data_IF_828691502433
#
_entry.id   IF_828691502433
#
_cell.length_a   1.000
_cell.length_b   1.000
_cell.length_c   1.000
_cell.angle_alpha   90.00
_cell.angle_beta   90.00
_cell.angle_gamma   90.00
#
_symmetry.space_group_name_H-M   'P 1'
#
loop_
_entity.id
_entity.type
_entity.pdbx_description
1 polymer ?
#
# COMPACT_ATOMS: atom_id res chain seq x y z
N UNK A 1 46.11 56.81 -11.41
CA UNK A 1 44.48 56.62 -11.52
C UNK A 1 44.45 55.09 -11.04
N UNK A 2 44.87 54.58 -11.58
CA UNK A 2 45.19 52.41 -11.83
C UNK A 2 44.81 52.05 -10.58
N UNK A 3 45.68 52.21 -9.37
CA UNK A 3 45.50 52.24 -8.04
C UNK A 3 43.72 51.79 -7.58
N UNK A 4 43.35 52.86 -7.43
CA UNK A 4 42.09 52.49 -7.09
C UNK A 4 41.26 51.95 -8.07
N UNK A 5 41.39 51.89 -9.16
CA UNK A 5 40.31 50.15 -10.08
C UNK A 5 40.70 49.07 -9.37
N UNK A 6 41.88 48.59 -9.33
CA UNK A 6 42.09 47.57 -8.87
C UNK A 6 41.87 46.97 -7.19
N UNK A 7 42.06 48.11 -6.65
CA UNK A 7 40.97 47.84 -5.47
C UNK A 7 39.64 47.28 -5.23
N UNK A 8 39.13 48.37 -6.35
CA UNK A 8 37.27 48.07 -6.52
C UNK A 8 37.28 46.94 -6.94
N UNK A 9 37.73 46.26 -7.84
CA UNK A 9 37.70 45.12 -8.22
C UNK A 9 37.79 43.86 -7.59
N UNK A 10 38.83 44.07 -6.79
CA UNK A 10 39.45 43.01 -5.85
C UNK A 10 37.91 43.19 -4.30
N UNK A 11 37.37 43.94 -4.21
CA UNK A 11 36.28 44.39 -3.31
C UNK A 11 35.13 43.55 -3.98
N UNK A 12 34.66 43.77 -5.32
CA UNK A 12 33.99 43.09 -5.57
C UNK A 12 34.18 41.55 -6.24
N UNK A 13 35.18 40.98 -6.26
CA UNK A 13 34.86 39.66 -6.12
C UNK A 13 35.08 39.09 -5.13
N UNK A 14 35.59 40.05 -3.93
CA UNK A 14 35.21 39.47 -2.46
C UNK A 14 33.94 39.08 -1.96
N UNK A 15 33.14 39.78 -2.46
CA UNK A 15 31.56 40.07 -2.25
C UNK A 15 30.73 38.88 -3.39
N UNK A 16 31.03 38.65 -4.53
CA UNK A 16 30.96 37.67 -4.87
C UNK A 16 31.34 36.19 -4.95
N UNK A 17 32.12 36.50 -4.05
CA UNK A 17 33.04 34.78 -3.31
C UNK A 17 32.07 34.66 -2.13
N UNK A 18 31.91 35.71 -1.35
CA UNK A 18 30.96 35.64 0.19
C UNK A 18 29.50 35.41 -0.75
N UNK A 19 28.94 35.92 -1.42
CA UNK A 19 27.52 35.22 -1.81
C UNK A 19 27.55 34.31 -2.45
N UNK A 20 28.62 33.39 -3.14
CA UNK A 20 28.77 32.44 -3.70
C UNK A 20 28.74 31.38 -2.67
N UNK A 21 29.47 31.57 -1.09
CA UNK A 21 29.62 30.87 0.05
C UNK A 21 28.19 31.03 0.85
N UNK A 22 28.02 32.07 0.47
CA UNK A 22 26.12 32.26 1.31
C UNK A 22 24.98 31.42 -0.05
N UNK A 23 25.13 30.21 -0.12
CA UNK A 23 24.60 29.41 -0.47
C UNK A 23 23.28 28.99 0.95
N UNK A 24 22.63 29.61 1.04
CA UNK A 24 21.76 29.31 2.19
C UNK A 24 21.21 27.81 2.31
N UNK A 25 22.33 27.21 2.97
CA UNK A 25 21.74 26.52 3.02
C UNK A 25 20.67 26.08 4.34
N UNK A 26 19.78 25.27 4.06
CA UNK A 26 18.66 24.76 4.72
C UNK A 26 19.03 23.95 5.35
N UNK A 27 19.43 24.45 6.58
CA UNK A 27 19.92 23.72 7.60
C UNK A 27 18.23 23.12 8.50
N UNK A 28 18.75 21.86 7.93
CA UNK A 28 17.58 20.64 8.14
C UNK A 28 16.12 21.04 9.43
N UNK A 29 15.36 21.16 10.18
CA UNK A 29 14.80 21.58 10.97
C UNK A 29 14.74 19.66 11.44
N UNK A 30 15.17 19.40 12.56
CA UNK A 30 15.04 18.17 13.24
C UNK A 30 14.00 17.87 14.44
N UNK A 31 12.97 17.43 14.39
CA UNK A 31 12.07 17.03 15.66
C UNK A 31 12.78 17.07 16.26
N UNK A 32 11.97 17.19 18.02
CA UNK A 32 12.67 17.11 19.37
C UNK A 32 12.08 15.50 19.49
N UNK A 33 11.02 15.26 18.98
CA UNK A 33 10.71 13.72 18.86
C UNK A 33 12.00 12.90 18.65
N UNK A 34 12.24 12.17 20.12
CA UNK A 34 13.08 11.19 20.41
C UNK A 34 12.23 9.54 20.72
N UNK A 35 12.71 8.94 19.75
CA UNK A 35 12.08 7.65 20.55
C UNK A 35 12.18 6.72 20.93
N UNK A 36 11.54 6.20 22.06
CA UNK A 36 11.30 5.37 23.40
C UNK A 36 13.01 4.29 23.14
N UNK A 37 13.71 4.43 24.09
CA UNK A 37 15.21 3.42 23.72
C UNK A 37 14.57 1.82 24.05
N UNK A 38 12.99 1.40 24.03
CA UNK A 38 13.07 0.65 24.17
C UNK A 38 12.89 -0.31 22.69
N UNK A 39 13.10 -1.78 22.70
CA UNK A 39 13.52 -2.55 21.81
C UNK A 39 11.71 -2.59 20.92
N UNK A 40 11.58 -2.43 19.72
CA UNK A 40 10.18 -2.55 19.26
C UNK A 40 10.04 -4.25 19.28
N UNK A 41 9.53 -4.31 19.75
CA UNK A 41 9.16 -6.27 19.94
C UNK A 41 7.89 -6.29 19.11
N UNK A 42 8.05 -7.59 18.58
CA UNK A 42 7.50 -8.44 17.91
C UNK A 42 5.98 -9.03 18.77
N UNK A 43 5.05 -8.41 17.94
CA UNK A 43 3.36 -8.85 18.62
C UNK A 43 3.54 -10.67 19.01
N UNK A 44 3.39 -11.19 19.96
CA UNK A 44 3.22 -12.52 20.26
C UNK A 44 2.41 -12.80 19.20
N UNK A 45 2.05 -14.40 18.76
CA UNK A 45 1.39 -15.17 17.82
C UNK A 45 -0.34 -15.17 18.18
N UNK A 46 -0.69 -15.57 19.08
CA UNK A 46 -1.61 -14.93 19.77
C UNK A 46 -2.68 -14.08 20.40
N UNK A 47 -2.03 -12.67 20.01
CA UNK A 47 -2.52 -11.22 19.96
C UNK A 47 -3.10 -11.35 18.53
N UNK A 48 -4.58 -10.54 19.35
CA UNK A 48 -6.04 -10.24 18.23
C UNK A 48 -5.99 -10.28 17.16
N UNK A 49 -4.79 -9.31 16.47
CA UNK A 49 -4.56 -8.74 14.68
C UNK A 49 -4.60 -10.23 13.81
N UNK A 50 -3.86 -11.46 14.82
CA UNK A 50 -3.04 -12.57 14.09
C UNK A 50 -4.18 -13.79 14.36
N UNK A 51 -5.58 -12.87 15.01
CA UNK A 51 -6.73 -14.42 14.90
C UNK A 51 -7.24 -15.09 13.86
N UNK A 52 -7.09 -16.09 13.44
CA UNK A 52 -7.56 -17.22 12.32
C UNK A 52 -8.64 -16.68 12.10
N UNK A 53 -9.56 -16.53 10.63
CA UNK A 53 -10.87 -16.50 10.39
C UNK A 53 -11.87 -17.57 10.79
N UNK A 54 -12.69 -17.55 11.59
CA UNK A 54 -13.69 -18.61 11.95
C UNK A 54 -14.31 -19.11 10.53
N UNK A 55 -14.19 -20.95 11.28
CA UNK A 55 -14.88 -21.59 9.49
C UNK A 55 -13.79 -22.47 8.42
N UNK A 56 -14.30 -23.80 8.36
CA UNK A 56 -13.95 -24.88 7.51
C UNK A 56 -12.95 -23.72 5.85
N UNK A 57 -11.30 -24.09 5.92
CA UNK A 57 -10.66 -23.10 5.19
C UNK A 57 -10.82 -21.87 4.30
N UNK A 58 -11.85 -21.16 5.63
CA UNK A 58 -11.78 -19.52 5.81
C UNK A 58 -10.49 -18.73 4.93
N UNK A 59 -11.32 -18.41 4.04
CA UNK A 59 -10.01 -17.27 3.29
C UNK A 59 -9.31 -16.46 4.69
N UNK A 60 -8.24 -16.23 4.65
CA UNK A 60 -7.23 -15.60 5.32
C UNK A 60 -6.34 -14.20 4.40
N UNK A 61 -5.92 -13.64 5.01
CA UNK A 61 -4.35 -12.41 4.52
C UNK A 61 -5.51 -11.91 3.62
N UNK A 62 -6.69 -11.54 3.00
CA UNK A 62 -6.93 -11.39 1.57
C UNK A 62 -6.25 -9.62 1.76
N UNK A 63 -5.74 -9.50 0.94
CA UNK A 63 -5.52 -8.11 0.24
C UNK A 63 -6.21 -7.51 -1.14
N UNK A 64 -5.94 -6.72 -1.65
CA UNK A 64 -6.17 -6.20 -2.67
C UNK A 64 -5.39 -5.16 -3.50
N UNK A 65 -5.25 -4.97 -4.56
CA UNK A 65 -4.36 -3.64 -5.61
C UNK A 65 -4.95 -3.08 -6.87
N UNK A 66 -4.64 -2.29 -7.40
CA UNK A 66 -4.79 -2.24 -8.69
C UNK A 66 -4.47 -2.91 -9.86
N UNK A 67 -5.25 -3.39 -10.51
CA UNK A 67 -5.26 -4.62 -11.61
C UNK A 67 -5.02 -4.15 -12.75
N UNK A 68 -5.24 -3.01 -13.37
CA UNK A 68 -4.95 -2.40 -14.31
C UNK A 68 -4.13 -0.47 -14.17
N UNK A 69 -3.96 -0.34 -15.69
CA UNK A 69 -3.42 0.85 -15.85
C UNK A 69 -4.49 2.35 -15.39
N UNK A 70 -5.39 2.01 -15.98
CA UNK A 70 -6.46 3.24 -15.64
C UNK A 70 -7.20 3.25 -14.33
N UNK A 71 -7.15 2.24 -13.28
CA UNK A 71 -7.70 1.87 -12.09
C UNK A 71 -9.39 1.40 -12.43
N UNK A 72 -9.65 0.78 -13.37
CA UNK A 72 -10.75 -0.10 -13.61
C UNK A 72 -10.27 -1.73 -13.36
N UNK A 73 -9.67 -1.91 -12.44
CA UNK A 73 -9.46 -3.38 -12.30
C UNK A 73 -8.73 -3.17 -10.99
N UNK A 74 -9.19 -4.14 -10.24
CA UNK A 74 -8.51 -4.53 -8.69
C UNK A 74 -8.29 -6.09 -9.09
N UNK A 75 -7.23 -6.37 -8.63
CA UNK A 75 -6.64 -7.60 -8.19
C UNK A 75 -6.83 -8.03 -6.41
N UNK A 76 -7.44 -9.07 -6.65
CA UNK A 76 -7.93 -9.94 -5.16
C UNK A 76 -7.35 -10.28 -4.80
N UNK A 77 -6.33 -11.06 -3.91
CA UNK A 77 -5.82 -11.82 -3.27
C UNK A 77 -5.93 -12.39 -1.77
N UNK A 78 -6.01 -13.96 -1.62
CA UNK A 78 -6.33 -14.08 -0.56
C UNK A 78 -5.54 -15.63 -0.17
N UNK A 79 -5.44 -16.12 0.96
CA UNK A 79 -5.11 -17.67 1.49
C UNK A 79 -6.13 -18.68 1.61
N UNK A 80 -6.09 -19.39 1.08
CA UNK A 80 -6.81 -20.79 1.68
C UNK A 80 -5.88 -21.62 2.57
N UNK A 81 -6.06 -21.93 3.68
CA UNK A 81 -5.03 -22.89 4.84
C UNK A 81 -5.33 -23.82 4.26
N UNK A 82 -6.06 -24.97 3.90
CA UNK A 82 -6.34 -26.67 4.09
C UNK A 82 -6.82 -27.11 3.25
N UNK A 83 -7.08 -26.58 2.15
CA UNK A 83 -7.06 -27.30 0.63
C UNK A 83 -7.82 -25.73 -0.57
N UNK A 84 -7.33 -26.00 -1.90
CA UNK A 84 -7.10 -25.10 -2.71
C UNK A 84 -8.47 -24.74 -2.47
N UNK A 85 -9.29 -24.85 -2.90
CA UNK A 85 -10.53 -23.74 -2.62
C UNK A 85 -10.79 -23.55 -3.99
N UNK A 86 -12.20 -22.29 -4.33
CA UNK A 86 -12.06 -21.56 -5.31
C UNK A 86 -11.26 -20.27 -5.36
N UNK A 87 -10.96 -20.33 -6.59
CA UNK A 87 -10.72 -18.87 -6.63
C UNK A 87 -11.15 -18.04 -7.63
N UNK A 88 -12.67 -18.13 -7.54
CA UNK A 88 -13.48 -17.35 -7.79
C UNK A 88 -13.66 -16.30 -7.02
N UNK A 89 -14.14 -14.79 -7.76
CA UNK A 89 -14.56 -13.98 -6.73
C UNK A 89 -15.90 -13.53 -7.33
N UNK A 90 -17.27 -13.63 -6.50
CA UNK A 90 -18.37 -12.85 -6.97
C UNK A 90 -18.40 -11.17 -6.45
N UNK A 91 -18.71 -10.45 -7.12
CA UNK A 91 -19.21 -8.85 -7.30
C UNK A 91 -19.82 -8.60 -7.45
N UNK A 92 -20.12 -6.82 -6.76
CA UNK A 92 -21.10 -6.40 -7.53
C UNK A 92 -21.17 -4.71 -6.87
N UNK A 93 -21.52 -3.91 -7.63
CA UNK A 93 -21.87 -2.25 -7.46
C UNK A 93 -22.68 -2.30 -6.43
N UNK A 94 -22.62 -1.54 -5.42
CA UNK A 94 -23.48 -0.53 -4.50
C UNK A 94 -24.65 -0.34 -5.01
N UNK A 95 -25.78 -1.01 -4.81
CA UNK A 95 -26.98 -0.53 -5.29
C UNK A 95 -27.47 -1.44 -6.86
N UNK A 96 -26.20 -2.51 -7.19
CA UNK A 96 -26.79 -3.22 -8.38
C UNK A 96 -27.44 -4.16 -7.70
N UNK A 97 -28.26 -5.47 -8.24
CA UNK A 97 -29.02 -6.10 -7.87
C UNK A 97 -28.10 -7.73 -8.95
N UNK A 98 -27.31 -7.22 -9.69
CA UNK A 98 -26.64 -8.21 -11.07
C UNK A 98 -25.47 -8.15 -10.01
N UNK A 99 -24.98 -9.49 -9.53
CA UNK A 99 -23.55 -10.25 -9.09
C UNK A 99 -22.93 -10.57 -10.35
N UNK A 100 -21.76 -10.36 -10.46
CA UNK A 100 -20.97 -10.74 -11.45
C UNK A 100 -19.69 -11.86 -10.96
N UNK A 101 -18.92 -12.38 -11.46
CA UNK A 101 -18.01 -13.56 -11.59
C UNK A 101 -16.52 -13.24 -12.47
N UNK A 102 -15.42 -13.21 -11.68
CA UNK A 102 -14.01 -13.42 -11.97
C UNK A 102 -13.86 -14.76 -11.63
N UNK A 103 -13.28 -15.42 -12.63
CA UNK A 103 -12.00 -16.43 -11.99
C UNK A 103 -10.60 -16.41 -11.92
N UNK A 104 -10.27 -16.41 -11.05
CA UNK A 104 -8.82 -16.31 -10.53
C UNK A 104 -8.06 -17.65 -11.20
N UNK A 105 -6.56 -17.36 -10.48
CA UNK A 105 -5.63 -18.84 -10.49
C UNK A 105 -5.51 -18.89 -8.91
N UNK A 106 -4.53 -19.52 -8.57
CA UNK A 106 -4.17 -20.41 -7.32
C UNK A 106 -2.32 -20.47 -7.88
N UNK A 107 -1.55 -20.39 -6.99
CA UNK A 107 -0.58 -21.06 -6.60
C UNK A 107 0.27 -20.98 -5.40
N UNK A 108 1.24 -21.83 -5.34
CA UNK A 108 1.89 -21.95 -3.80
C UNK A 108 3.08 -22.20 -4.33
N UNK A 109 3.81 -21.86 -2.89
CA UNK A 109 5.64 -21.97 -2.91
C UNK A 109 6.07 -22.56 -1.53
N UNK A 110 7.26 -22.79 -1.53
CA UNK A 110 8.25 -23.69 -0.75
C UNK A 110 9.07 -22.82 -0.30
N UNK A 111 9.30 -22.53 0.82
CA UNK A 111 10.83 -21.53 1.32
C UNK A 111 11.58 -22.30 2.30
N UNK A 112 12.56 -23.24 2.37
CA UNK A 112 12.91 -23.87 2.82
C UNK A 112 12.11 -25.26 3.68
N UNK A 113 11.59 -25.45 4.87
CA UNK A 113 11.32 -25.78 5.20
C UNK A 113 8.82 -25.94 5.57
N UNK A 114 8.97 -24.64 5.00
CA UNK A 114 8.11 -23.49 4.85
C UNK A 114 7.02 -23.88 3.56
N UNK A 115 5.71 -24.61 3.90
CA UNK A 115 5.41 -24.40 2.42
C UNK A 115 3.67 -23.89 2.49
N UNK A 116 3.65 -22.49 1.99
CA UNK A 116 2.71 -21.59 2.01
C UNK A 116 1.46 -23.05 1.67
N UNK A 117 0.38 -21.88 2.29
CA UNK A 117 -0.89 -22.37 2.14
C UNK A 117 -1.28 -22.23 0.14
N UNK A 118 -2.53 -22.28 -0.10
CA UNK A 118 -3.23 -21.89 -1.41
C UNK A 118 -2.86 -20.38 -1.84
N UNK A 119 -2.64 -19.71 -2.58
CA UNK A 119 -2.44 -18.51 -2.77
C UNK A 119 -3.39 -18.44 -4.00
N UNK A 120 -4.52 -17.26 -3.73
CA UNK A 120 -5.54 -17.03 -5.22
C UNK A 120 -4.87 -15.69 -5.39
N UNK A 121 -4.82 -15.53 -6.96
CA UNK A 121 -5.06 -13.92 -7.49
C UNK A 121 -5.97 -14.12 -8.77
N UNK A 122 -7.21 -13.25 -8.21
CA UNK A 122 -8.02 -13.10 -9.44
C UNK A 122 -8.26 -11.38 -9.21
N UNK A 123 -8.26 -11.36 -10.83
CA UNK A 123 -8.61 -9.53 -11.42
C UNK A 123 -9.93 -9.59 -12.00
N UNK A 124 -10.06 -8.62 -11.50
CA UNK A 124 -11.66 -7.84 -11.86
C UNK A 124 -10.77 -6.90 -12.37
N UNK A 125 -12.25 -6.62 -13.92
CA UNK A 125 -11.79 -5.70 -14.64
C UNK A 125 -12.77 -4.64 -14.39
N UNK A 126 -13.14 -3.93 -16.11
CA UNK A 126 -14.28 -3.37 -16.57
C UNK A 126 -15.18 -2.55 -15.33
N UNK A 127 -14.17 -2.32 -14.16
CA UNK A 127 -15.00 -1.78 -12.75
C UNK A 127 -15.40 0.11 -13.83
N UNK A 128 -16.63 0.30 -12.87
CA UNK A 128 -17.15 2.00 -13.52
C UNK A 128 -16.22 2.67 -12.22
N UNK A 129 -15.99 3.56 -12.74
CA UNK A 129 -14.96 4.46 -11.54
C UNK A 129 -15.89 4.92 -10.41
N UNK A 130 -15.12 5.98 -9.71
CA UNK A 130 -15.73 6.35 -8.74
C UNK A 130 -17.04 5.32 -7.50
N UNK A 131 -16.91 4.22 -7.83
CA UNK A 131 -18.00 3.52 -7.49
C UNK A 131 -17.69 2.46 -6.24
N UNK A 132 -18.72 2.14 -5.51
CA UNK A 132 -18.20 1.34 -4.25
C UNK A 132 -18.81 -0.32 -4.86
N UNK A 133 -17.86 -0.92 -4.77
CA UNK A 133 -18.19 -2.37 -4.75
C UNK A 133 -17.57 -3.83 -3.81
N UNK A 134 -18.87 -4.59 -3.49
CA UNK A 134 -19.24 -5.51 -3.11
C UNK A 134 -18.60 -6.83 -3.14
N UNK A 135 -17.78 -7.67 -2.75
CA UNK A 135 -17.30 -8.64 -3.38
C UNK A 135 -16.91 -9.82 -2.15
N UNK A 136 -17.27 -10.81 -2.87
CA UNK A 136 -16.89 -12.56 -2.08
C UNK A 136 -16.17 -13.57 -2.36
N UNK A 137 -15.21 -13.85 -1.44
CA UNK A 137 -14.04 -14.63 -1.37
C UNK A 137 -14.72 -15.84 -0.81
N UNK A 138 -14.04 -17.37 -1.02
CA UNK A 138 -14.42 -18.26 0.05
C UNK A 138 -15.46 -19.30 -0.97
N UNK A 139 -15.56 -19.16 -2.05
CA UNK A 139 -16.77 -19.43 -2.50
C UNK A 139 -16.25 -21.19 -2.40
N UNK A 140 -18.02 -22.24 -1.96
CA UNK A 140 -17.81 -23.29 -1.55
C UNK A 140 -17.10 -23.97 -0.51
N UNK A 141 -17.38 -23.22 0.36
CA UNK A 141 -17.15 -23.37 2.14
C UNK A 141 -17.02 -22.17 3.12
N UNK A 142 -16.25 -21.87 4.32
CA UNK A 142 -16.30 -20.23 4.67
C UNK A 142 -16.09 -18.76 3.76
N UNK A 143 -17.54 -18.70 3.47
CA UNK A 143 -17.22 -17.32 2.82
C UNK A 143 -17.03 -16.07 3.61
N UNK A 144 -16.63 -15.10 2.93
CA UNK A 144 -15.98 -13.80 3.48
C UNK A 144 -16.37 -12.73 2.70
N UNK A 145 -17.31 -11.51 2.82
CA UNK A 145 -17.55 -10.54 2.51
C UNK A 145 -16.47 -9.45 2.28
N UNK A 146 -15.98 -8.57 1.66
CA UNK A 146 -15.33 -6.98 1.38
C UNK A 146 -16.15 -5.97 0.87
N UNK A 147 -15.73 -4.96 0.90
CA UNK A 147 -15.73 -3.86 -0.05
C UNK A 147 -14.48 -3.15 -0.39
N UNK A 148 -14.44 -2.56 -1.57
CA UNK A 148 -13.51 -1.16 -1.90
C UNK A 148 -14.53 0.03 -2.87
N UNK A 149 -13.71 0.58 -2.96
CA UNK A 149 -14.10 2.03 -3.93
C UNK A 149 -13.05 2.06 -4.99
N UNK A 150 -13.45 2.23 -5.97
CA UNK A 150 -12.60 1.96 -7.48
C UNK A 150 -12.18 3.82 -7.23
N UNK A 151 -10.98 4.35 -7.86
CA UNK A 151 -10.78 5.58 -8.01
C UNK A 151 -11.64 6.37 -9.11
N UNK A 152 -11.66 7.62 -8.80
CA UNK A 152 -12.34 8.92 -9.58
C UNK A 152 -11.55 8.30 -11.43
N UNK A 153 -12.01 8.58 -12.29
CA UNK A 153 -11.50 8.82 -13.85
C UNK A 153 -10.33 9.54 -13.93
N UNK A 154 -9.26 9.35 -14.05
CA UNK A 154 -8.08 9.99 -14.06
C UNK A 154 -8.16 11.20 -14.77
N UNK A 155 -7.41 12.45 -14.07
CA UNK A 155 -7.68 13.73 -14.92
C UNK A 155 -6.27 14.79 -13.82
N UNK A 156 -6.16 15.62 -14.44
CA UNK A 156 -4.65 16.78 -14.24
C UNK A 156 -5.28 17.29 -12.76
N UNK A 157 -7.07 17.21 -12.32
CA UNK A 157 -7.03 18.46 -11.54
C UNK A 157 -8.08 17.30 -10.46
N UNK A 158 -8.05 15.93 -10.27
CA UNK A 158 -8.64 15.28 -9.76
C UNK A 158 -8.09 14.61 -8.34
N UNK A 159 -8.38 15.45 -7.46
CA UNK A 159 -7.91 14.72 -5.55
C UNK A 159 -7.91 13.55 -5.80
N UNK A 160 -6.98 13.06 -4.80
CA UNK A 160 -7.10 11.70 -4.19
C UNK A 160 -5.58 11.74 -2.94
N UNK A 161 -6.01 10.92 -2.08
CA UNK A 161 -5.43 10.90 -1.07
C UNK A 161 -4.45 9.75 -1.08
N UNK A 162 -3.23 9.81 -0.88
CA UNK A 162 -2.27 8.55 -0.59
C UNK A 162 -1.72 8.51 0.90
N UNK A 163 -1.70 7.71 1.46
CA UNK A 163 -1.34 7.03 2.56
C UNK A 163 0.47 6.21 2.56
N UNK A 164 1.43 6.82 2.66
CA UNK A 164 2.40 6.82 2.65
C UNK A 164 3.06 6.09 3.88
N UNK A 165 3.45 4.57 3.56
CA UNK A 165 3.55 3.79 5.06
C UNK A 165 5.05 3.12 4.35
N UNK A 166 6.48 2.84 4.82
CA UNK A 166 7.36 2.10 4.96
C UNK A 166 7.72 1.56 6.62
N UNK A 167 8.61 0.46 6.12
CA UNK A 167 9.00 -0.14 7.25
C UNK A 167 8.34 -0.74 8.60
N UNK A 168 6.88 -1.32 7.92
CA UNK A 168 5.77 -1.58 8.90
C UNK A 168 6.50 -2.40 9.67
N UNK A 169 7.12 -3.73 9.28
CA UNK A 169 6.98 -4.77 10.66
C UNK A 169 5.37 -5.43 11.25
N UNK A 170 5.75 -6.05 12.56
CA UNK A 170 4.91 -6.70 13.26
C UNK A 170 4.79 -6.23 14.41
N UNK A 171 5.23 -5.58 14.89
CA UNK A 171 5.41 -5.08 16.18
C UNK A 171 4.23 -3.96 16.98
N UNK A 172 4.32 -3.76 17.86
CA UNK A 172 3.38 -3.24 18.85
C UNK A 172 3.34 -1.63 17.72
N UNK A 173 4.30 -0.79 17.47
CA UNK A 173 4.58 0.54 16.84
C UNK A 173 3.86 0.33 15.94
N UNK A 174 3.49 -0.42 15.21
CA UNK A 174 3.14 -0.78 13.86
C UNK A 174 1.60 -0.91 14.00
N UNK A 175 0.93 -1.32 15.21
CA UNK A 175 -0.77 -1.13 15.41
C UNK A 175 -1.15 -0.22 16.09
N UNK A 176 -1.81 0.78 15.29
CA UNK A 176 -2.47 1.91 15.35
C UNK A 176 -3.87 1.90 15.89
#
# INVERSE_FOLDING_TARGET
MGLKWVCAGFVYLLVGLILNAVQFCNGGITSNFVRKNDQSLDMPVDSDVFRVPPGYNAPQQVHITQGDYEGKGVIVSWITPDEPGSSTVLYWAENSQLKNSADGLVVTYKYFNYTSGYIHHCTIQNLEYDTKYYYIVGIGNATRQFWFRTPPKVGPEVPYTFGLIGDLGQTYDSNC
#
